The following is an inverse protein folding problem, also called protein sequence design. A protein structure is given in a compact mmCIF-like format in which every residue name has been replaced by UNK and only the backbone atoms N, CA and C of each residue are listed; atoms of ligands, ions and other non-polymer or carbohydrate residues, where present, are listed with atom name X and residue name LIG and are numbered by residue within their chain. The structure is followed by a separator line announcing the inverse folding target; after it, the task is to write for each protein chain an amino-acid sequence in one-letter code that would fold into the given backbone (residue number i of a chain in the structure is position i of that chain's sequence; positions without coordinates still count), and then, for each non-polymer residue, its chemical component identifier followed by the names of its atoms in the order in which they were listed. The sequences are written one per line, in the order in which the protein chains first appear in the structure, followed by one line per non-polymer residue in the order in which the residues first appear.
data_IF_163770646946
#
_entry.id   IF_163770646946
#
_cell.length_a   1.000
_cell.length_b   1.000
_cell.length_c   1.000
_cell.angle_alpha   90.00
_cell.angle_beta   90.00
_cell.angle_gamma   90.00
#
_symmetry.space_group_name_H-M   'P 1'
#
loop_
_entity.id
_entity.type
_entity.pdbx_description
1 polymer ?
#
# COMPACT_ATOMS: atom_id res chain seq x y z
N UNK A 1 72.87 9.65 -24.52
CA UNK A 1 71.70 10.28 -23.41
C UNK A 1 70.80 8.86 -23.67
N UNK A 2 71.16 7.74 -22.79
CA UNK A 2 70.58 7.75 -21.57
C UNK A 2 69.73 7.38 -21.14
N UNK A 3 69.34 6.40 -20.64
CA UNK A 3 67.96 6.21 -19.49
C UNK A 3 66.57 5.77 -20.32
N UNK A 4 65.85 4.45 -20.24
CA UNK A 4 66.33 3.51 -19.17
C UNK A 4 64.53 2.83 -18.72
N UNK A 5 64.75 1.80 -18.73
CA UNK A 5 63.37 0.42 -18.30
C UNK A 5 62.38 1.09 -18.07
N UNK A 6 61.35 0.06 -17.62
CA UNK A 6 60.15 -0.48 -17.78
C UNK A 6 58.82 -0.61 -17.45
N UNK A 7 58.03 -1.02 -17.95
CA UNK A 7 56.85 -0.74 -17.08
C UNK A 7 55.60 -1.44 -17.91
N UNK A 8 55.27 -2.87 -17.23
CA UNK A 8 54.01 -3.48 -16.49
C UNK A 8 53.47 -4.41 -18.00
N UNK A 9 53.51 -5.87 -17.95
CA UNK A 9 52.24 -6.71 -18.49
C UNK A 9 50.94 -6.22 -16.52
N UNK A 10 50.00 -6.97 -17.09
CA UNK A 10 49.63 -7.99 -17.32
C UNK A 10 47.94 -8.22 -18.19
N UNK A 11 47.60 -9.50 -18.65
CA UNK A 11 46.30 -9.95 -18.87
C UNK A 11 45.33 -9.31 -17.50
N UNK A 12 44.43 -9.32 -17.90
CA UNK A 12 43.37 -9.58 -17.34
C UNK A 12 42.02 -9.82 -18.06
N UNK A 13 41.65 -10.76 -19.21
CA UNK A 13 40.71 -11.36 -19.72
C UNK A 13 39.96 -11.80 -18.35
N UNK A 14 39.24 -10.80 -17.73
CA UNK A 14 37.97 -11.58 -16.57
C UNK A 14 37.33 -10.36 -16.84
N UNK A 15 36.31 -10.67 -17.50
CA UNK A 15 34.78 -10.17 -17.78
C UNK A 15 33.49 -10.93 -16.55
N UNK A 16 34.26 -10.06 -15.38
CA UNK A 16 33.56 -11.04 -14.70
C UNK A 16 32.99 -9.52 -14.09
N UNK A 17 31.19 -9.61 -14.51
CA UNK A 17 30.10 -8.50 -14.16
C UNK A 17 29.12 -9.98 -14.62
N UNK A 18 28.73 -10.76 -13.65
CA UNK A 18 28.20 -10.65 -12.84
C UNK A 18 26.70 -9.64 -13.08
N UNK A 19 25.83 -10.45 -13.10
CA UNK A 19 24.88 -10.24 -12.18
C UNK A 19 23.98 -9.33 -12.33
N UNK A 20 22.76 -9.40 -12.39
CA UNK A 20 21.33 -10.73 -12.21
C UNK A 20 20.65 -10.90 -13.87
N UNK A 21 20.01 -11.57 -13.72
CA UNK A 21 19.12 -11.78 -14.72
C UNK A 21 17.96 -11.57 -13.66
N UNK A 22 17.53 -10.17 -14.23
CA UNK A 22 15.97 -9.71 -13.75
C UNK A 22 15.05 -10.28 -14.12
N UNK A 23 14.71 -11.25 -12.89
CA UNK A 23 13.36 -11.68 -12.74
C UNK A 23 12.71 -11.02 -13.77
N UNK A 24 11.45 -11.90 -14.42
CA UNK A 24 10.33 -11.13 -15.32
C UNK A 24 9.35 -11.19 -13.98
N UNK A 25 9.56 -11.73 -12.49
CA UNK A 25 8.62 -11.01 -11.65
C UNK A 25 8.66 -9.85 -10.90
N UNK A 26 9.78 -9.00 -11.52
CA UNK A 26 9.94 -7.58 -11.01
C UNK A 26 8.75 -6.50 -12.22
N UNK A 27 9.08 -7.04 -13.37
CA UNK A 27 8.01 -6.44 -14.44
C UNK A 27 6.54 -6.63 -14.36
N UNK A 28 6.32 -8.01 -13.81
CA UNK A 28 5.22 -8.66 -13.91
C UNK A 28 4.84 -7.78 -12.64
N UNK A 29 4.87 -7.35 -11.52
CA UNK A 29 4.71 -7.21 -10.26
C UNK A 29 4.62 -5.39 -10.64
N UNK A 30 5.26 -4.61 -11.24
CA UNK A 30 5.12 -3.26 -12.12
C UNK A 30 4.08 -3.40 -12.89
N UNK A 31 3.38 -4.45 -13.30
CA UNK A 31 2.04 -4.12 -14.58
C UNK A 31 1.34 -4.86 -13.83
N UNK A 32 1.07 -5.52 -12.76
CA UNK A 32 -0.40 -6.08 -11.79
C UNK A 32 -0.28 -4.85 -10.31
N UNK A 33 0.76 -4.29 -10.61
CA UNK A 33 0.99 -3.24 -9.75
C UNK A 33 0.59 -1.85 -10.40
N UNK A 34 0.18 -1.14 -11.59
CA UNK A 34 -0.20 -0.53 -12.32
C UNK A 34 -1.82 -0.69 -12.40
N UNK A 35 -2.56 -2.06 -12.63
CA UNK A 35 -3.92 -2.71 -12.64
C UNK A 35 -4.50 -2.35 -11.10
N UNK A 36 -3.45 -2.83 -10.39
CA UNK A 36 -4.53 -2.78 -8.97
C UNK A 36 -4.80 -1.77 -8.35
N UNK A 37 -6.17 -1.56 -8.34
CA UNK A 37 -7.29 -0.12 -7.56
C UNK A 37 -6.25 0.12 -6.43
N UNK A 38 -6.34 1.51 -6.55
CA UNK A 38 -5.43 2.12 -5.28
C UNK A 38 -6.57 3.36 -4.97
N UNK A 39 -7.06 3.49 -3.55
CA UNK A 39 -7.72 4.11 -2.83
C UNK A 39 -7.25 5.88 -3.45
N UNK A 40 -8.53 6.36 -4.20
CA UNK A 40 -8.40 8.09 -4.71
C UNK A 40 -7.91 8.87 -3.26
N UNK A 41 -7.49 10.01 -3.73
CA UNK A 41 -6.79 10.67 -2.97
C UNK A 41 -8.18 10.98 -1.82
N UNK A 42 -9.51 11.50 -1.98
CA UNK A 42 -10.27 11.91 -1.37
C UNK A 42 -10.99 10.88 -0.34
N UNK A 43 -10.76 9.76 -0.81
CA UNK A 43 -11.09 8.59 0.07
C UNK A 43 -9.73 8.35 1.19
N UNK A 44 -8.89 8.69 0.77
CA UNK A 44 -7.76 8.40 2.06
C UNK A 44 -7.97 9.46 2.81
N UNK A 45 -8.18 10.90 2.54
CA UNK A 45 -8.48 11.98 3.21
C UNK A 45 -9.61 11.43 4.06
N UNK A 46 -10.64 11.25 3.66
CA UNK A 46 -11.67 11.02 3.84
C UNK A 46 -11.81 10.03 5.74
N UNK A 47 -10.78 8.67 4.94
CA UNK A 47 -10.44 7.81 6.04
C UNK A 47 -9.40 8.67 7.05
N UNK A 48 -8.14 9.39 6.72
CA UNK A 48 -7.41 10.12 8.05
C UNK A 48 -7.95 11.44 8.92
N UNK A 49 -9.14 11.50 8.08
CA UNK A 49 -10.03 12.77 8.69
C UNK A 49 -10.88 12.01 9.88
N UNK A 50 -11.34 11.10 9.76
CA UNK A 50 -11.91 10.38 10.67
C UNK A 50 -11.12 9.80 11.68
N UNK A 51 -9.74 8.97 11.70
CA UNK A 51 -8.82 8.53 12.15
C UNK A 51 -8.45 9.83 13.21
N UNK A 52 -8.30 11.22 12.57
CA UNK A 52 -7.61 12.00 13.59
C UNK A 52 -8.51 12.28 14.84
N UNK A 53 -9.62 12.42 14.16
CA UNK A 53 -11.31 12.84 14.70
C UNK A 53 -11.18 11.92 15.85
N UNK A 54 -10.85 10.76 15.32
CA UNK A 54 -11.04 9.26 16.73
C UNK A 54 -10.25 9.72 17.60
N UNK A 55 -8.96 10.01 17.26
CA UNK A 55 -7.69 9.98 17.94
C UNK A 55 -7.66 11.56 19.28
N UNK A 56 -8.19 12.56 18.11
CA UNK A 56 -8.45 13.82 19.10
C UNK A 56 -8.09 13.75 20.49
N UNK A 57 -9.42 12.76 20.61
CA UNK A 57 -9.98 12.66 22.18
C UNK A 57 -10.90 13.54 22.76
N UNK A 58 -11.68 14.51 21.51
CA UNK A 58 -12.54 15.25 21.76
C UNK A 58 -14.06 14.57 21.86
N UNK A 59 -14.88 14.98 22.16
CA UNK A 59 -16.02 14.32 22.25
C UNK A 59 -16.89 14.66 20.74
N UNK A 60 -17.53 13.00 20.55
CA UNK A 60 -17.95 12.83 19.04
C UNK A 60 -19.58 12.80 19.78
N UNK A 61 -20.38 13.29 18.76
CA UNK A 61 -21.35 12.99 19.17
C UNK A 61 -22.25 11.67 18.76
N UNK A 62 -23.03 10.92 19.06
CA UNK A 62 -23.32 9.91 18.85
C UNK A 62 -23.88 10.30 17.01
N UNK A 63 -24.91 10.91 16.59
CA UNK A 63 -25.18 11.29 15.30
C UNK A 63 -23.60 11.25 14.18
N UNK A 64 -22.64 12.14 14.58
CA UNK A 64 -20.90 12.14 14.16
C UNK A 64 -20.64 10.56 14.04
N UNK A 65 -20.74 9.66 15.33
CA UNK A 65 -20.49 8.33 15.49
C UNK A 65 -21.24 7.81 14.33
N UNK A 66 -22.55 8.08 14.15
CA UNK A 66 -23.44 6.90 13.13
C UNK A 66 -23.16 7.21 12.06
N UNK A 67 -22.93 8.55 11.20
CA UNK A 67 -22.53 9.00 10.09
C UNK A 67 -20.81 8.65 9.79
N UNK A 68 -19.98 8.47 10.53
CA UNK A 68 -18.85 7.64 10.43
C UNK A 68 -19.08 6.11 9.89
N UNK A 69 -19.89 5.25 11.17
CA UNK A 69 -19.94 3.72 10.85
C UNK A 69 -20.78 3.74 9.52
N UNK A 70 -21.54 4.54 9.11
CA UNK A 70 -22.54 4.38 7.83
C UNK A 70 -21.22 4.72 6.75
N UNK A 71 -20.18 5.45 6.95
CA UNK A 71 -19.28 5.89 5.40
C UNK A 71 -18.51 5.05 5.40
N UNK A 72 -18.11 3.98 6.70
CA UNK A 72 -16.89 3.31 6.85
C UNK A 72 -17.36 1.60 6.38
N UNK A 73 -19.10 1.01 7.02
CA UNK A 73 -19.59 0.23 6.12
C UNK A 73 -19.82 -0.16 4.53
N UNK A 74 -20.20 1.05 4.14
CA UNK A 74 -20.52 1.32 2.89
C UNK A 74 -19.10 1.51 2.21
N UNK A 75 -17.67 2.34 2.37
CA UNK A 75 -16.92 2.16 1.58
C UNK A 75 -15.73 0.48 1.93
N UNK A 76 -16.12 -0.09 3.04
CA UNK A 76 -15.79 -1.20 3.28
C UNK A 76 -16.55 -2.42 2.75
N UNK A 77 -17.29 -2.50 2.01
CA UNK A 77 -18.47 -3.39 1.42
C UNK A 77 -17.76 -2.76 -0.77
N UNK A 78 -17.76 -1.36 -1.16
CA UNK A 78 -16.96 -1.14 -2.32
C UNK A 78 -15.16 -1.62 -2.64
N UNK A 79 -14.99 -1.63 -1.45
CA UNK A 79 -13.22 -2.33 -1.29
C UNK A 79 -13.23 -4.01 -1.32
N UNK A 80 -14.37 -4.42 -0.81
CA UNK A 80 -14.56 -5.81 -0.60
C UNK A 80 -14.91 -6.56 -2.36
N UNK A 81 -15.83 -5.44 -2.60
CA UNK A 81 -16.57 -5.80 -4.38
C UNK A 81 -15.01 -5.65 -5.09
N UNK A 82 -14.47 -4.58 -5.40
CA UNK A 82 -12.90 -4.36 -5.71
C UNK A 82 -11.54 -5.68 -6.05
N UNK A 83 -11.55 -5.78 -4.30
CA UNK A 83 -10.59 -7.41 -4.31
C UNK A 83 -11.37 -8.25 -4.53
N UNK A 84 -13.02 -8.91 -4.97
CA UNK A 84 -13.22 -9.98 -5.54
C UNK A 84 -13.09 -10.28 -6.48
N UNK A 85 -13.17 -8.87 -7.48
CA UNK A 85 -12.86 -8.27 -8.81
C UNK A 85 -11.34 -8.90 -9.54
N UNK A 86 -10.40 -7.98 -8.77
CA UNK A 86 -9.15 -8.17 -8.60
C UNK A 86 -8.65 -9.51 -8.64
N UNK A 87 -9.07 -10.50 -7.32
CA UNK A 87 -8.47 -11.78 -7.32
C UNK A 87 -9.21 -12.95 -8.31
N UNK A 88 -10.54 -12.12 -8.75
CA UNK A 88 -10.94 -13.33 -9.85
C UNK A 88 -10.14 -12.98 -11.56
N UNK A 89 -9.14 -12.05 -11.60
CA UNK A 89 -8.06 -11.12 -12.55
C UNK A 89 -6.69 -11.91 -12.00
N UNK A 90 -6.53 -12.88 -10.35
CA UNK A 90 -5.54 -13.77 -10.52
C UNK A 90 -4.44 -11.96 -9.51
N UNK A 91 -5.23 -10.71 -9.53
CA UNK A 91 -4.40 -9.79 -8.85
C UNK A 91 -4.07 -9.61 -7.27
N UNK A 92 -3.45 -9.92 -6.91
CA UNK A 92 -2.79 -9.56 -5.70
C UNK A 92 -2.95 -8.28 -4.69
N UNK A 93 -4.18 -7.57 -4.19
CA UNK A 93 -4.07 -6.16 -3.84
C UNK A 93 -3.71 -6.09 -2.51
N UNK A 94 -2.40 -6.02 -1.92
CA UNK A 94 -2.09 -6.21 -0.73
C UNK A 94 -2.33 -4.72 0.16
N UNK A 95 -1.96 -3.68 -1.06
CA UNK A 95 -2.16 -2.25 -0.28
C UNK A 95 -4.15 -2.29 -0.17
N UNK A 96 -4.60 -2.72 -1.09
CA UNK A 96 -6.53 -2.48 -0.80
C UNK A 96 -6.92 -3.28 0.24
N UNK A 97 -5.74 -4.87 0.55
CA UNK A 97 -6.11 -5.22 1.81
C UNK A 97 -5.96 -4.56 3.30
N UNK A 98 -5.15 -4.30 3.07
CA UNK A 98 -4.32 -3.08 4.13
C UNK A 98 -5.31 -2.21 4.51
N UNK A 99 -5.88 -1.51 3.54
CA UNK A 99 -6.95 -0.34 3.92
C UNK A 99 -8.37 -0.37 4.22
N UNK A 100 -8.52 -1.81 3.45
CA UNK A 100 -9.94 -2.77 3.90
C UNK A 100 -9.90 -3.10 5.79
N UNK A 101 -8.31 -3.92 5.76
CA UNK A 101 -8.45 -3.91 7.57
C UNK A 101 -8.58 -2.75 8.36
N UNK A 102 -7.95 -1.59 7.80
CA UNK A 102 -7.75 -0.15 8.49
C UNK A 102 -9.21 0.31 8.74
N UNK A 103 -10.13 -0.16 7.48
CA UNK A 103 -11.14 0.41 7.98
C UNK A 103 -12.06 -0.64 9.22
N UNK A 104 -12.08 -1.78 8.89
CA UNK A 104 -12.58 -1.84 9.98
C UNK A 104 -12.15 -2.28 11.43
N UNK A 105 -11.35 -1.92 11.26
CA UNK A 105 -10.15 -1.45 13.21
C UNK A 105 -11.17 -0.21 13.01
N UNK A 106 -11.49 0.95 12.16
CA UNK A 106 -11.92 2.28 12.45
C UNK A 106 -13.38 2.08 12.74
N UNK A 107 -14.19 1.38 12.39
CA UNK A 107 -15.57 0.53 12.49
C UNK A 107 -15.32 0.35 13.85
N UNK A 108 -14.72 -0.85 14.25
CA UNK A 108 -14.73 -1.49 15.23
C UNK A 108 -14.46 -0.48 16.57
N UNK A 109 -13.48 0.81 16.54
CA UNK A 109 -13.62 2.13 17.93
C UNK A 109 -14.24 2.80 17.09
N UNK A 110 -15.65 3.38 16.42
CA UNK A 110 -16.77 3.98 16.43
C UNK A 110 -17.51 3.03 17.48
N UNK A 111 -18.06 1.83 16.84
CA UNK A 111 -18.86 0.85 17.38
C UNK A 111 -18.77 0.97 19.13
N UNK A 112 -17.86 0.76 19.59
CA UNK A 112 -16.97 0.40 20.43
C UNK A 112 -17.56 2.33 21.51
N UNK A 113 -17.25 3.10 20.94
CA UNK A 113 -17.66 4.72 21.22
C UNK A 113 -19.28 4.91 21.20
N UNK A 114 -20.08 3.70 20.20
CA UNK A 114 -21.47 4.33 20.07
C UNK A 114 -21.60 3.81 21.02
N UNK A 115 -21.85 2.62 21.82
CA UNK A 115 -21.80 1.87 22.95
C UNK A 115 -22.02 2.33 24.55
N UNK A 116 -21.07 3.47 24.07
CA UNK A 116 -21.36 4.09 25.27
C UNK A 116 -22.23 5.15 25.49
N UNK A 117 -23.19 5.74 24.40
CA UNK A 117 -24.11 6.11 24.68
C UNK A 117 -25.44 5.87 24.77
#
# INVERSE_FOLDING_TARGET
MAGGYPGQQPHHGLKHADDHGHYPEEEVLKEVGHRAYKLKDHEKKNLNSIEERLRSGKELSKKELETYLHFLDEFSHEIKEILQEEKAEEIANIQLERDLRRIAQLMGEVATLLERY
#
